data_IF_217147615616
#
_entry.id   IF_217147615616
#
_cell.length_a   1.000
_cell.length_b   1.000
_cell.length_c   1.000
_cell.angle_alpha   90.00
_cell.angle_beta   90.00
_cell.angle_gamma   90.00
#
_symmetry.space_group_name_H-M   'P 1'
#
loop_
_entity.id
_entity.type
_entity.pdbx_description
1 polymer ?
#
# COMPACT_ATOMS: atom_id res chain seq x y z
N UNK A 1 2.90 -11.87 -25.53
CA UNK A 1 2.88 -10.21 -24.41
C UNK A 1 1.82 -9.68 -25.37
N UNK A 2 0.94 -8.88 -23.86
CA UNK A 2 0.00 -8.34 -24.32
C UNK A 2 0.11 -6.83 -23.39
N UNK A 3 -0.33 -5.55 -24.11
CA UNK A 3 -0.52 -4.40 -23.24
C UNK A 3 -1.89 -3.61 -23.30
N UNK A 4 -2.16 -2.90 -22.30
CA UNK A 4 -2.94 -2.31 -22.05
C UNK A 4 -2.82 -0.56 -21.39
N UNK A 5 -2.96 0.23 -21.80
CA UNK A 5 -1.90 1.53 -21.54
C UNK A 5 -0.72 1.61 -21.50
N UNK A 6 -0.20 1.58 -20.32
CA UNK A 6 1.35 1.36 -20.33
C UNK A 6 1.86 0.47 -19.14
N UNK A 7 0.81 -0.66 -18.97
CA UNK A 7 0.62 -2.01 -18.43
C UNK A 7 1.51 -3.30 -19.52
N UNK A 8 2.35 -3.92 -19.14
CA UNK A 8 2.40 -4.84 -20.02
C UNK A 8 2.06 -6.18 -19.27
N UNK A 9 1.38 -7.28 -20.10
CA UNK A 9 1.38 -8.75 -19.61
C UNK A 9 2.30 -9.74 -20.17
N UNK A 10 3.18 -10.37 -19.83
CA UNK A 10 3.88 -11.61 -20.39
C UNK A 10 3.39 -12.88 -19.67
N UNK A 11 2.99 -13.93 -20.55
CA UNK A 11 3.00 -14.95 -20.15
C UNK A 11 3.47 -16.43 -20.97
N UNK A 12 4.50 -17.20 -20.28
CA UNK A 12 5.18 -18.38 -20.70
C UNK A 12 3.46 -19.73 -20.87
N UNK A 13 4.24 -20.49 -21.98
CA UNK A 13 2.95 -21.53 -21.37
C UNK A 13 4.17 -23.02 -21.84
N UNK A 14 4.27 -23.45 -20.86
CA UNK A 14 5.05 -24.64 -20.84
C UNK A 14 4.01 -25.87 -20.45
N UNK A 15 2.94 -25.78 -20.22
CA UNK A 15 1.99 -26.45 -20.63
C UNK A 15 1.77 -27.32 -18.75
N UNK A 16 1.89 -26.53 -18.21
CA UNK A 16 1.88 -26.50 -16.42
C UNK A 16 0.21 -26.72 -16.05
N UNK A 17 0.34 -27.87 -14.83
CA UNK A 17 -0.90 -27.39 -14.10
C UNK A 17 -1.80 -25.96 -13.59
N UNK A 18 -0.22 -25.44 -12.88
CA UNK A 18 -0.48 -24.72 -12.30
C UNK A 18 -0.01 -23.22 -12.87
N UNK A 19 -0.51 -22.37 -12.24
CA UNK A 19 -0.02 -20.59 -13.00
C UNK A 19 0.43 -19.63 -11.83
N UNK A 20 1.71 -19.04 -11.63
CA UNK A 20 2.32 -18.12 -10.96
C UNK A 20 2.42 -16.68 -11.43
N UNK A 21 1.64 -15.80 -10.93
CA UNK A 21 2.01 -14.37 -11.45
C UNK A 21 2.94 -13.52 -10.24
N UNK A 22 3.79 -13.18 -10.92
CA UNK A 22 4.75 -12.07 -10.99
C UNK A 22 4.76 -10.83 -11.21
N UNK A 23 4.14 -10.62 -10.29
CA UNK A 23 3.88 -8.74 -10.39
C UNK A 23 4.59 -7.54 -10.01
N UNK A 24 4.64 -6.56 -10.69
CA UNK A 24 5.36 -5.09 -9.83
C UNK A 24 5.08 -3.59 -10.53
N UNK A 25 4.88 -3.02 -9.93
CA UNK A 25 4.89 -1.31 -10.40
C UNK A 25 6.17 -0.78 -11.33
N UNK A 26 5.57 -0.36 -12.39
CA UNK A 26 6.89 0.71 -12.62
C UNK A 26 6.84 2.08 -12.45
N UNK A 27 6.30 2.46 -12.23
CA UNK A 27 6.35 4.33 -11.44
C UNK A 27 6.86 4.18 -9.97
N UNK A 28 7.07 5.60 -9.48
CA UNK A 28 7.52 5.88 -8.16
C UNK A 28 6.68 7.25 -7.82
N UNK A 29 6.48 7.61 -6.55
CA UNK A 29 6.81 8.87 -5.60
C UNK A 29 7.40 9.47 -6.41
N UNK A 30 7.35 11.18 -6.32
CA UNK A 30 8.10 12.38 -6.79
C UNK A 30 9.38 11.96 -6.47
N UNK A 31 10.57 12.55 -7.42
CA UNK A 31 11.97 12.77 -6.93
C UNK A 31 11.96 13.50 -6.06
N UNK A 32 13.22 13.15 -5.13
CA UNK A 32 13.31 14.25 -4.08
C UNK A 32 15.02 13.99 -3.99
N UNK A 33 15.93 14.84 -4.75
CA UNK A 33 17.29 15.08 -4.83
C UNK A 33 17.76 13.79 -5.34
N UNK A 34 17.24 12.72 -5.40
CA UNK A 34 17.44 11.39 -5.28
C UNK A 34 17.50 10.38 -6.66
N UNK A 35 18.04 11.67 -8.20
CA UNK A 35 17.83 11.20 -9.17
C UNK A 35 19.19 12.04 -9.89
N UNK A 36 19.92 11.56 -10.49
CA UNK A 36 19.89 10.09 -11.47
C UNK A 36 20.36 9.15 -10.48
N UNK A 37 19.71 7.60 -10.77
CA UNK A 37 20.29 6.65 -9.70
C UNK A 37 21.65 5.95 -9.69
N UNK A 38 22.49 5.83 -8.90
CA UNK A 38 23.97 5.54 -9.22
C UNK A 38 24.46 4.13 -8.29
N UNK A 39 25.40 3.20 -8.67
CA UNK A 39 25.63 2.74 -7.08
C UNK A 39 26.62 3.48 -6.13
N UNK A 40 26.74 3.15 -4.87
CA UNK A 40 27.36 3.16 -3.68
C UNK A 40 28.26 1.82 -3.70
N UNK A 41 29.50 2.70 -3.60
CA UNK A 41 30.79 1.37 -3.36
C UNK A 41 30.54 1.90 -1.57
N UNK A 42 31.13 0.63 -0.70
CA UNK A 42 31.60 0.44 0.64
C UNK A 42 32.63 2.00 0.90
N UNK A 43 31.52 2.41 2.39
CA UNK A 43 32.58 3.76 2.86
C UNK A 43 32.16 4.69 1.86
N UNK A 44 31.01 4.74 1.23
CA UNK A 44 29.97 6.00 0.70
C UNK A 44 29.16 6.44 1.80
N UNK A 45 29.23 7.73 1.82
CA UNK A 45 28.77 8.22 3.28
C UNK A 45 27.20 8.12 3.28
N UNK A 46 26.76 7.94 2.35
CA UNK A 46 24.79 7.73 2.46
C UNK A 46 24.90 6.23 2.70
N UNK A 47 26.09 5.34 2.56
CA UNK A 47 25.52 3.95 3.50
C UNK A 47 25.81 4.08 5.15
N UNK A 48 25.12 4.27 5.84
CA UNK A 48 25.00 4.46 7.19
C UNK A 48 24.39 3.30 7.61
N UNK A 49 24.60 2.88 9.09
CA UNK A 49 24.25 2.17 9.74
C UNK A 49 22.62 1.94 10.07
N UNK A 50 22.02 3.24 10.27
CA UNK A 50 20.61 3.60 10.48
C UNK A 50 19.82 3.27 9.02
N UNK A 51 20.54 3.44 7.98
CA UNK A 51 20.04 3.08 6.35
C UNK A 51 20.60 1.88 6.05
N UNK A 52 21.84 1.26 5.72
CA UNK A 52 21.93 0.06 5.55
C UNK A 52 21.77 -1.46 6.22
N UNK A 53 21.38 -1.16 7.61
CA UNK A 53 21.09 -2.03 8.39
C UNK A 53 21.56 -3.18 8.01
N UNK A 54 23.16 -3.51 8.51
CA UNK A 54 23.81 -5.12 7.96
C UNK A 54 24.01 -5.25 6.78
N UNK A 55 23.80 -3.82 5.85
CA UNK A 55 24.49 -3.83 4.59
C UNK A 55 25.83 -2.70 4.40
N UNK A 56 26.71 -2.52 5.18
CA UNK A 56 27.23 -0.97 5.48
C UNK A 56 28.34 -1.78 4.45
N UNK A 57 29.18 -2.44 4.39
CA UNK A 57 29.98 -3.28 3.86
C UNK A 57 29.97 -4.04 2.21
N UNK A 58 29.13 -3.54 1.55
CA UNK A 58 28.70 -4.01 0.38
C UNK A 58 28.10 -2.99 -0.66
N UNK A 59 27.77 -2.79 -2.08
CA UNK A 59 27.59 -2.02 -2.94
C UNK A 59 25.98 -2.20 -2.22
N UNK A 60 25.45 -0.59 -2.46
CA UNK A 60 23.90 -0.16 -3.04
C UNK A 60 23.52 0.72 -4.11
N UNK A 61 22.42 0.46 -4.52
CA UNK A 61 21.70 1.38 -5.45
C UNK A 61 21.21 2.47 -5.12
N UNK A 62 21.59 3.40 -5.19
CA UNK A 62 20.63 4.53 -4.81
C UNK A 62 20.18 5.70 -5.76
N UNK A 63 18.81 5.63 -5.31
CA UNK A 63 17.78 6.96 -6.08
C UNK A 63 16.50 6.15 -6.44
N UNK A 64 15.51 6.83 -6.62
CA UNK A 64 14.21 6.70 -6.74
C UNK A 64 13.84 5.82 -7.43
N UNK A 65 12.86 4.69 -6.56
CA UNK A 65 12.38 3.03 -7.29
C UNK A 65 13.14 2.19 -7.32
N UNK A 66 14.46 2.32 -6.43
CA UNK A 66 15.44 1.44 -6.27
C UNK A 66 15.00 0.24 -5.42
N UNK A 67 14.88 1.02 -4.42
CA UNK A 67 13.56 -0.76 -3.62
C UNK A 67 12.39 -0.63 -3.62
N UNK A 68 11.66 0.73 -4.17
CA UNK A 68 10.21 0.29 -4.33
C UNK A 68 10.05 0.74 -5.56
N UNK A 69 9.13 0.36 -6.96
CA UNK A 69 9.86 -1.33 -6.22
C UNK A 69 10.72 -1.61 -7.77
N UNK A 70 11.63 -0.63 -8.55
CA UNK A 70 12.47 -1.11 -9.89
C UNK A 70 13.38 -1.73 -9.69
N UNK A 71 13.59 -2.66 -8.33
CA UNK A 71 14.88 -3.85 -7.86
C UNK A 71 14.14 -4.90 -8.43
N UNK A 72 13.08 -5.26 -7.70
CA UNK A 72 12.20 -6.40 -8.06
C UNK A 72 11.45 -6.63 -9.30
N UNK A 73 11.38 -5.27 -10.05
CA UNK A 73 11.21 -5.47 -11.40
C UNK A 73 11.98 -5.74 -12.25
N UNK A 74 13.40 -5.83 -11.87
CA UNK A 74 14.80 -6.09 -12.35
C UNK A 74 14.75 -7.08 -12.84
N UNK A 75 14.59 -8.21 -11.51
CA UNK A 75 14.69 -9.51 -10.66
C UNK A 75 13.75 -10.58 -12.44
N UNK A 76 12.61 -9.66 -11.92
CA UNK A 76 11.35 -10.40 -12.71
C UNK A 76 11.46 -10.23 -14.01
N UNK A 77 12.13 -9.29 -15.01
CA UNK A 77 12.68 -9.13 -15.89
C UNK A 77 13.82 -10.21 -16.25
N UNK A 78 14.64 -10.06 -15.38
CA UNK A 78 16.48 -11.46 -15.71
C UNK A 78 15.29 -12.78 -15.47
N UNK A 79 14.60 -12.90 -14.48
CA UNK A 79 13.70 -14.06 -14.66
C UNK A 79 12.66 -14.35 -15.65
N UNK A 80 11.74 -13.45 -16.38
CA UNK A 80 11.55 -13.86 -17.84
C UNK A 80 12.70 -14.10 -19.18
N UNK A 81 13.77 -13.33 -18.83
CA UNK A 81 14.48 -13.41 -19.88
C UNK A 81 15.17 -14.78 -19.64
N UNK A 82 15.74 -15.29 -18.53
CA UNK A 82 16.55 -16.71 -18.29
C UNK A 82 15.87 -17.80 -18.24
N UNK A 83 14.62 -17.92 -17.39
CA UNK A 83 14.48 -19.08 -17.33
C UNK A 83 13.26 -19.44 -18.60
N UNK A 84 14.44 -20.99 -18.97
CA UNK A 84 13.44 -21.41 -20.44
C UNK A 84 12.52 -22.39 -20.15
N UNK A 85 12.11 -22.85 -18.44
CA UNK A 85 11.58 -23.66 -18.28
C UNK A 85 11.57 -23.66 -16.65
N UNK A 86 9.86 -24.03 -16.67
CA UNK A 86 9.67 -24.01 -14.45
C UNK A 86 8.80 -24.71 -14.48
N UNK A 87 8.50 -25.08 -12.91
CA UNK A 87 7.24 -25.93 -12.53
C UNK A 87 5.82 -25.28 -12.87
N UNK A 88 6.03 -24.31 -12.92
CA UNK A 88 5.01 -23.52 -13.26
C UNK A 88 4.35 -22.71 -14.32
N UNK A 89 3.70 -22.39 -15.05
CA UNK A 89 3.32 -21.54 -16.06
C UNK A 89 3.53 -20.10 -14.95
N UNK A 90 4.11 -19.32 -15.67
CA UNK A 90 4.38 -17.72 -15.62
C UNK A 90 3.23 -16.78 -15.72
N UNK A 91 3.35 -15.50 -15.43
CA UNK A 91 2.72 -14.41 -15.80
C UNK A 91 3.31 -13.42 -15.40
N UNK A 92 4.04 -12.84 -16.12
CA UNK A 92 4.86 -11.30 -15.47
C UNK A 92 3.68 -10.31 -15.84
N UNK A 93 3.57 -9.29 -15.02
CA UNK A 93 2.59 -8.05 -14.69
C UNK A 93 3.35 -7.02 -14.18
N UNK A 94 3.96 -5.99 -15.66
CA UNK A 94 4.32 -4.74 -14.96
C UNK A 94 3.47 -3.96 -15.05
N UNK A 95 2.70 -3.16 -14.26
CA UNK A 95 1.81 -1.82 -14.37
C UNK A 95 2.52 -0.75 -13.85
N UNK A 96 1.55 0.60 -14.46
CA UNK A 96 1.65 1.71 -13.86
C UNK A 96 0.80 2.56 -13.52
N UNK A 97 0.77 3.83 -12.39
CA UNK A 97 0.16 4.37 -11.91
C UNK A 97 -0.21 3.50 -9.81
N UNK A 98 0.60 2.83 -9.53
CA UNK A 98 0.28 2.10 -8.20
C UNK A 98 0.45 3.26 -7.27
N UNK A 99 1.53 4.49 -6.88
CA UNK A 99 2.09 5.33 -6.51
C UNK A 99 0.92 6.97 -6.15
N UNK A 100 -0.09 6.53 -7.00
CA UNK A 100 -1.69 7.45 -7.39
C UNK A 100 -2.89 7.37 -6.79
N UNK A 101 -4.03 8.19 -7.61
CA UNK A 101 -5.08 7.98 -7.20
C UNK A 101 -5.70 6.05 -7.63
N UNK A 102 -5.99 5.20 -7.04
CA UNK A 102 -6.58 3.97 -7.28
C UNK A 102 -7.22 3.85 -8.56
N UNK A 103 -8.15 4.44 -9.18
CA UNK A 103 -8.62 4.97 -10.27
C UNK A 103 -7.50 4.71 -11.83
N UNK A 104 -6.85 5.49 -11.66
CA UNK A 104 -5.44 5.68 -12.31
C UNK A 104 -4.51 4.17 -12.63
N UNK A 105 -4.46 3.36 -11.39
CA UNK A 105 -4.37 2.27 -11.32
C UNK A 105 -3.89 1.30 -12.70
N UNK A 106 -2.91 1.08 -12.98
CA UNK A 106 -2.48 -0.09 -14.23
C UNK A 106 -2.86 -1.43 -14.34
N UNK A 107 -2.80 -1.82 -12.78
CA UNK A 107 -3.10 -3.38 -12.62
C UNK A 107 -4.68 -3.61 -12.44
N UNK A 108 -5.87 -2.64 -11.70
CA UNK A 108 -6.80 -2.42 -11.84
C UNK A 108 -7.48 -2.36 -12.89
N UNK A 109 -7.22 -1.12 -14.11
CA UNK A 109 -8.00 -1.46 -15.58
C UNK A 109 -7.45 -2.47 -16.37
N UNK A 110 -6.12 -2.88 -16.08
CA UNK A 110 -6.74 -4.57 -16.65
C UNK A 110 -7.48 -5.65 -16.31
N UNK A 111 -6.89 -5.29 -14.78
CA UNK A 111 -7.98 -6.82 -14.22
C UNK A 111 -9.96 -6.59 -14.54
N UNK A 112 -9.98 -5.25 -14.80
CA UNK A 112 -11.16 -4.55 -15.19
C UNK A 112 -12.06 -4.92 -16.39
N UNK A 113 -10.29 -4.49 -17.70
CA UNK A 113 -10.62 -4.38 -19.17
C UNK A 113 -10.87 -5.98 -19.52
N UNK A 114 -9.23 -6.76 -18.70
CA UNK A 114 -8.83 -8.11 -19.10
C UNK A 114 -8.48 -8.88 -18.17
N UNK A 115 -9.91 -9.54 -17.86
CA UNK A 115 -9.70 -10.34 -16.37
C UNK A 115 -8.58 -11.75 -16.56
N UNK A 116 -9.22 -12.01 -17.58
CA UNK A 116 -8.62 -13.58 -18.74
C UNK A 116 -7.26 -13.37 -18.56
N UNK A 117 -6.10 -12.13 -18.37
CA UNK A 117 -5.28 -11.85 -18.95
C UNK A 117 -4.61 -11.99 -17.14
N UNK A 118 -5.16 -11.72 -16.02
CA UNK A 118 -4.57 -12.19 -14.56
C UNK A 118 -5.30 -13.00 -13.96
N UNK A 119 -5.30 -14.08 -14.83
CA UNK A 119 -5.13 -15.82 -14.14
C UNK A 119 -4.26 -16.69 -13.74
N UNK A 120 -4.21 -16.82 -12.82
CA UNK A 120 -3.19 -17.37 -11.93
C UNK A 120 -3.94 -17.96 -10.69
N UNK A 121 -2.92 -19.50 -9.92
CA UNK A 121 -2.96 -19.94 -8.60
C UNK A 121 -2.62 -19.08 -7.80
N UNK A 122 -1.61 -18.40 -7.43
CA UNK A 122 -0.64 -17.67 -6.90
C UNK A 122 -0.21 -16.60 -7.45
N UNK A 123 0.15 -15.69 -6.64
CA UNK A 123 0.45 -13.83 -7.25
C UNK A 123 1.72 -13.62 -6.27
N UNK A 124 2.62 -13.84 -6.71
CA UNK A 124 3.84 -12.91 -5.68
C UNK A 124 3.91 -11.40 -6.65
N UNK A 125 3.85 -9.86 -5.24
CA UNK A 125 3.81 -9.13 -5.68
C UNK A 125 5.56 -8.57 -5.09
N UNK A 126 6.49 -7.83 -5.92
CA UNK A 126 7.83 -7.26 -6.14
C UNK A 126 7.91 -6.00 -4.63
N UNK A 127 6.90 -5.90 -3.62
CA UNK A 127 7.07 -4.72 -2.89
C UNK A 127 8.29 -5.31 -1.76
N UNK A 128 8.63 -4.02 -1.64
CA UNK A 128 9.77 -4.66 -0.87
C UNK A 128 9.88 -4.84 0.51
N UNK A 129 10.49 -5.83 0.80
CA UNK A 129 9.90 -6.67 2.04
C UNK A 129 11.50 -7.57 2.98
N UNK A 130 12.72 -6.99 2.40
CA UNK A 130 14.00 -7.23 3.26
C UNK A 130 13.98 -8.97 2.27
N UNK A 131 13.44 -9.41 1.25
CA UNK A 131 13.37 -10.63 0.77
C UNK A 131 12.33 -11.47 1.52
N UNK A 132 11.96 -10.98 2.49
CA UNK A 132 11.17 -12.16 3.18
C UNK A 132 9.76 -11.42 2.66
N UNK A 133 8.62 -12.46 3.41
CA UNK A 133 7.41 -12.51 2.96
C UNK A 133 6.52 -12.00 4.05
N UNK A 134 5.60 -10.95 3.17
CA UNK A 134 4.99 -10.06 4.17
C UNK A 134 3.04 -10.45 3.11
N UNK A 135 2.51 -10.93 4.45
CA UNK A 135 1.03 -11.63 3.81
C UNK A 135 0.07 -10.75 3.96
N UNK A 136 -0.77 -10.78 3.06
CA UNK A 136 -1.72 -9.95 2.53
C UNK A 136 -1.32 -8.30 3.12
N UNK A 137 -2.76 -7.68 3.44
CA UNK A 137 -2.22 -6.14 3.76
C UNK A 137 -3.53 -5.29 4.25
N UNK A 138 -2.99 -3.92 5.01
CA UNK A 138 -4.27 -3.55 5.77
C UNK A 138 -5.20 -2.86 4.69
N UNK A 139 -6.51 -2.35 5.03
CA UNK A 139 -7.17 -1.23 4.52
C UNK A 139 -6.69 -0.12 4.49
N UNK A 140 -7.48 0.79 3.76
CA UNK A 140 -6.94 2.03 3.83
C UNK A 140 -8.16 3.25 3.48
N UNK A 141 -8.16 4.07 4.26
CA UNK A 141 -9.85 4.75 4.15
C UNK A 141 -9.19 6.41 4.26
N UNK A 142 -9.56 6.68 3.35
CA UNK A 142 -9.15 8.39 3.44
C UNK A 142 -10.40 9.79 3.15
N UNK A 143 -11.06 10.20 4.53
CA UNK A 143 -12.09 11.16 3.97
C UNK A 143 -11.82 12.25 4.81
N UNK A 144 -12.32 13.59 4.90
CA UNK A 144 -12.88 14.71 5.04
C UNK A 144 -13.48 14.59 6.52
N UNK A 145 -13.48 14.88 7.52
CA UNK A 145 -14.33 15.00 8.85
C UNK A 145 -14.78 16.61 8.70
N UNK A 146 -16.29 17.17 8.78
CA UNK A 146 -16.60 18.85 8.60
C UNK A 146 -17.23 19.32 9.30
N UNK A 147 -16.75 20.61 10.07
CA UNK A 147 -18.25 20.83 11.00
C UNK A 147 -18.02 21.92 10.35
N UNK A 148 -19.52 22.69 10.09
CA UNK A 148 -20.17 23.49 9.95
C UNK A 148 -20.56 24.61 11.07
N UNK A 149 -20.20 25.63 10.36
CA UNK A 149 -20.34 27.06 11.38
C UNK A 149 -20.53 28.49 11.27
N UNK A 150 -20.83 29.79 11.18
CA UNK A 150 -21.81 30.39 10.86
C UNK A 150 -20.78 31.92 11.20
N UNK A 151 -20.20 32.32 9.61
CA UNK A 151 -19.49 33.44 9.35
C UNK A 151 -20.06 34.87 10.38
N UNK A 152 -18.89 35.57 10.65
CA UNK A 152 -19.21 36.81 11.21
C UNK A 152 -18.06 37.51 11.54
N UNK A 153 -17.89 38.70 12.05
CA UNK A 153 -16.86 39.68 12.25
C UNK A 153 -16.09 38.60 13.31
N UNK A 154 -15.11 39.46 14.07
CA UNK A 154 -15.06 37.74 15.33
C UNK A 154 -15.06 39.07 16.37
N UNK A 155 -15.11 40.55 15.78
CA UNK A 155 -15.23 41.49 17.08
C UNK A 155 -16.82 41.44 17.66
N UNK A 156 -17.82 40.97 16.91
CA UNK A 156 -19.24 40.32 17.20
C UNK A 156 -19.60 38.78 17.24
N UNK A 157 -18.34 37.73 17.96
CA UNK A 157 -18.27 36.76 18.61
C UNK A 157 -19.48 35.82 18.45
N UNK A 158 -20.75 36.85 18.84
CA UNK A 158 -21.89 36.33 19.28
C UNK A 158 -22.94 36.43 18.26
N UNK A 159 -22.48 36.69 17.41
CA UNK A 159 -23.10 36.25 15.85
C UNK A 159 -22.90 35.56 14.65
N UNK A 160 -21.52 34.78 15.85
CA UNK A 160 -21.32 33.40 14.37
C UNK A 160 -21.26 32.56 15.54
N UNK A 161 -20.79 31.10 14.78
CA UNK A 161 -20.56 29.98 14.98
C UNK A 161 -19.24 29.29 14.71
N UNK A 162 -18.28 29.72 15.47
CA UNK A 162 -16.80 29.00 15.21
C UNK A 162 -16.76 27.28 14.84
N UNK A 163 -16.37 27.25 13.76
CA UNK A 163 -16.62 26.00 12.97
C UNK A 163 -14.85 24.94 13.06
N UNK A 164 -13.91 26.09 13.44
CA UNK A 164 -12.60 25.99 13.99
C UNK A 164 -12.86 24.89 15.39
N UNK A 165 -13.38 25.79 15.98
CA UNK A 165 -13.65 25.22 17.67
C UNK A 165 -14.61 24.22 17.83
N UNK A 166 -15.89 24.07 16.74
CA UNK A 166 -16.47 22.49 16.42
C UNK A 166 -15.29 21.50 16.46
N UNK A 167 -14.51 21.76 15.63
CA UNK A 167 -13.48 20.24 15.02
C UNK A 167 -12.70 19.99 16.53
N UNK A 168 -12.58 20.45 17.63
CA UNK A 168 -12.00 20.13 18.34
C UNK A 168 -12.52 18.47 19.08
N UNK A 169 -13.65 18.77 19.16
CA UNK A 169 -14.94 17.35 18.95
C UNK A 169 -14.20 16.02 18.23
N UNK A 170 -13.57 16.39 16.83
CA UNK A 170 -13.47 15.14 16.17
C UNK A 170 -11.89 15.26 16.77
N UNK A 171 -11.04 16.22 16.60
CA UNK A 171 -9.54 15.74 17.66
C UNK A 171 -9.99 14.88 18.55
N UNK A 172 -10.96 15.57 19.72
CA UNK A 172 -11.24 14.12 21.36
C UNK A 172 -11.23 13.07 20.97
N UNK A 173 -12.26 12.77 19.81
CA UNK A 173 -12.86 11.26 18.97
C UNK A 173 -11.45 10.56 18.50
N UNK A 174 -10.32 11.39 17.96
CA UNK A 174 -9.10 11.00 17.37
C UNK A 174 -8.29 10.50 18.48
N UNK A 175 -8.33 11.46 19.58
CA UNK A 175 -7.27 11.05 20.49
C UNK A 175 -7.55 10.12 21.64
N UNK A 176 -8.95 9.47 21.49
CA UNK A 176 -9.69 8.79 22.36
C UNK A 176 -9.67 7.53 21.33
N UNK A 177 -9.51 7.68 20.40
CA UNK A 177 -9.35 6.12 19.83
C UNK A 177 -8.09 5.19 19.79
N UNK A 178 -8.23 4.24 20.26
CA UNK A 178 -7.28 3.06 20.85
C UNK A 178 -6.54 2.24 19.32
N UNK A 179 -6.06 2.34 19.04
CA UNK A 179 -5.43 1.48 18.15
C UNK A 179 -5.24 -0.45 18.07
N UNK A 180 -6.09 -0.81 17.70
CA UNK A 180 -5.95 -2.40 17.49
C UNK A 180 -4.32 -3.19 17.17
N UNK A 181 -4.10 -3.91 18.05
CA UNK A 181 -3.38 -5.31 17.12
C UNK A 181 -4.36 -6.31 16.80
N UNK A 182 -4.62 -6.55 15.72
CA UNK A 182 -5.13 -7.84 15.27
C UNK A 182 -4.82 -8.67 14.60
N UNK A 183 -4.82 -10.21 15.30
CA UNK A 183 -4.48 -11.59 14.73
C UNK A 183 -5.29 -12.35 13.83
N UNK A 184 -4.66 -12.22 12.09
CA UNK A 184 -5.49 -12.83 11.83
C UNK A 184 -4.52 -13.89 10.78
N UNK A 185 -4.91 -15.23 10.68
CA UNK A 185 -4.54 -16.34 9.84
C UNK A 185 -3.08 -16.67 10.44
N UNK A 186 -3.00 -16.19 11.70
CA UNK A 186 -1.72 -16.17 12.34
C UNK A 186 -0.63 -15.08 12.05
N UNK A 187 -0.48 -13.91 11.56
CA UNK A 187 -0.20 -12.72 11.53
C UNK A 187 -0.51 -11.64 12.28
N UNK A 188 0.27 -10.63 13.15
CA UNK A 188 -0.35 -9.42 13.45
C UNK A 188 -0.23 -8.36 13.19
N UNK A 189 -1.27 -7.42 12.60
CA UNK A 189 -1.86 -6.59 11.88
C UNK A 189 -1.86 -5.07 13.12
N UNK A 190 -1.35 -4.36 12.91
CA UNK A 190 -1.50 -3.01 13.44
C UNK A 190 -2.88 -1.98 12.52
N UNK A 191 -3.86 -1.76 13.61
CA UNK A 191 -4.44 -0.61 13.02
C UNK A 191 -4.22 0.62 12.69
N UNK A 192 -4.65 2.02 12.86
CA UNK A 192 -4.42 3.28 12.67
C UNK A 192 -5.31 3.83 12.16
N UNK A 193 -5.92 5.01 12.90
CA UNK A 193 -6.93 6.05 13.07
C UNK A 193 -5.93 7.69 12.93
N UNK A 194 -5.68 8.38 12.17
CA UNK A 194 -4.88 9.52 12.65
C UNK A 194 -5.58 10.79 11.49
N UNK A 195 -5.46 11.97 12.19
CA UNK A 195 -5.74 13.17 10.88
C UNK A 195 -4.19 13.25 10.92
N UNK A 196 -4.14 13.79 9.29
CA UNK A 196 -3.26 14.25 8.54
C UNK A 196 -3.12 15.60 8.22
N UNK A 197 -4.30 16.28 8.06
CA UNK A 197 -3.88 17.54 7.63
C UNK A 197 -5.47 18.04 8.30
N UNK A 198 -5.59 19.23 8.63
CA UNK A 198 -6.60 20.07 8.80
C UNK A 198 -6.69 21.79 8.14
N UNK A 199 -7.49 22.26 7.60
CA UNK A 199 -7.96 23.56 7.17
C UNK A 199 -8.76 24.16 8.07
N UNK A 200 -8.91 25.14 8.28
CA UNK A 200 -10.42 26.11 8.44
C UNK A 200 -9.83 27.74 8.28
N UNK A 201 -11.21 28.67 8.11
CA UNK A 201 -10.72 30.12 8.22
C UNK A 201 -10.26 30.50 7.42
N UNK A 202 -10.77 31.41 6.77
CA UNK A 202 -10.30 32.60 5.39
C UNK A 202 -10.03 33.73 5.26
N UNK A 203 -9.92 34.31 6.72
CA UNK A 203 -9.55 35.62 7.38
C UNK A 203 -8.93 35.99 9.07
N UNK A 204 -8.21 36.23 9.26
CA UNK A 204 -7.90 36.69 10.73
C UNK A 204 -8.54 37.20 11.20
N UNK A 205 -10.24 38.54 10.92
CA UNK A 205 -10.72 38.81 11.50
C UNK A 205 -12.41 38.18 11.08
N UNK A 206 -12.35 37.22 10.81
CA UNK A 206 -13.77 36.58 10.82
C UNK A 206 -13.60 35.02 11.12
N UNK A 207 -14.80 34.69 12.06
CA UNK A 207 -15.03 33.50 13.02
C UNK A 207 -15.30 32.24 11.36
N UNK A 208 -14.49 31.02 11.40
CA UNK A 208 -14.61 30.63 10.68
C UNK A 208 -16.16 29.79 10.43
N UNK A 209 -16.91 29.39 9.17
CA UNK A 209 -17.93 28.80 8.86
C UNK A 209 -17.33 27.46 8.35
N UNK A 210 -16.61 26.80 8.20
CA UNK A 210 -16.34 25.59 7.69
C UNK A 210 -14.75 25.21 8.13
N UNK A 211 -14.62 24.09 8.95
CA UNK A 211 -13.16 23.50 9.00
C UNK A 211 -13.50 22.06 8.83
N UNK A 212 -12.27 21.48 8.08
CA UNK A 212 -12.28 20.05 7.64
C UNK A 212 -10.74 19.83 8.17
N UNK A 213 -10.93 17.94 8.69
CA UNK A 213 -10.02 17.65 9.66
C UNK A 213 -9.66 16.19 7.89
N UNK A 214 -8.78 16.25 7.60
CA UNK A 214 -8.39 14.75 6.65
C UNK A 214 -8.01 13.86 7.87
N UNK A 215 -8.91 12.51 7.64
CA UNK A 215 -8.31 11.42 8.26
C UNK A 215 -8.31 10.30 7.48
N UNK A 216 -6.97 9.54 7.89
CA UNK A 216 -6.78 8.58 7.66
C UNK A 216 -6.94 7.10 8.19
N UNK A 217 -7.45 6.13 7.97
CA UNK A 217 -7.62 5.03 8.79
C UNK A 217 -7.42 3.36 7.88
N UNK A 218 -6.60 3.09 8.62
CA UNK A 218 -5.45 1.64 8.38
C UNK A 218 -6.33 0.72 9.06
N UNK A 219 -7.32 -0.32 8.36
CA UNK A 219 -7.74 -1.38 9.16
C UNK A 219 -6.94 -2.93 8.83
N UNK A 220 -7.50 -3.69 9.80
CA UNK A 220 -6.72 -4.90 9.59
C UNK A 220 -7.62 -5.89 8.54
N UNK A 221 -7.65 -7.13 7.90
CA UNK A 221 -7.98 -8.01 6.91
C UNK A 221 -8.93 -9.14 7.91
N UNK A 222 -9.63 -8.32 8.82
CA UNK A 222 -10.68 -9.51 9.67
C UNK A 222 -11.98 -8.31 9.49
N UNK A 223 -11.89 -8.13 8.96
CA UNK A 223 -13.28 -7.00 8.36
C UNK A 223 -13.42 -6.45 6.90
N UNK A 224 -14.42 -6.59 6.32
CA UNK A 224 -14.13 -5.66 4.89
C UNK A 224 -14.23 -4.60 4.81
N UNK A 225 -14.20 -3.88 3.70
CA UNK A 225 -14.41 -2.58 3.60
C UNK A 225 -15.44 -1.59 4.04
N UNK A 226 -16.93 -2.37 3.97
CA UNK A 226 -18.11 -1.95 4.27
C UNK A 226 -18.25 -1.97 5.93
N UNK A 227 -17.62 -2.98 6.52
CA UNK A 227 -17.71 -2.95 7.95
C UNK A 227 -16.81 -1.76 8.57
N UNK A 228 -15.56 -2.03 7.80
CA UNK A 228 -14.31 -0.76 8.21
C UNK A 228 -15.44 0.45 8.38
N UNK A 229 -15.92 1.04 7.21
CA UNK A 229 -16.99 2.22 7.00
C UNK A 229 -17.38 2.36 8.03
N UNK A 230 -18.52 1.43 8.32
CA UNK A 230 -19.36 1.14 9.45
C UNK A 230 -18.83 1.95 10.64
N UNK A 231 -17.73 1.34 10.52
CA UNK A 231 -17.18 1.76 12.50
C UNK A 231 -16.83 2.99 12.12
N UNK A 232 -16.60 3.71 11.25
CA UNK A 232 -16.16 4.89 11.29
C UNK A 232 -17.13 6.39 10.76
N UNK A 233 -17.86 5.96 10.28
CA UNK A 233 -19.32 6.09 9.89
C UNK A 233 -20.80 6.45 9.42
N UNK A 234 -20.54 5.11 10.11
CA UNK A 234 -22.19 4.29 9.66
C UNK A 234 -21.93 3.35 8.79
N UNK A 235 -23.13 2.70 8.57
CA UNK A 235 -23.15 1.40 7.79
C UNK A 235 -24.27 2.00 6.43
N UNK A 236 -25.12 3.08 6.85
CA UNK A 236 -25.42 3.82 5.60
C UNK A 236 -25.17 5.45 5.43
N UNK A 237 -25.53 5.64 3.79
CA UNK A 237 -25.20 7.16 3.69
C UNK A 237 -26.14 7.92 4.35
N UNK A 238 -25.51 8.96 5.18
CA UNK A 238 -26.70 9.99 5.64
C UNK A 238 -27.47 11.07 4.74
N UNK A 239 -27.80 12.10 5.11
CA UNK A 239 -28.13 12.77 4.51
C UNK A 239 -27.45 13.92 3.78
N UNK A 240 -27.65 13.85 2.43
CA UNK A 240 -26.48 14.84 1.23
C UNK A 240 -26.56 15.96 1.97
N UNK A 241 -25.40 16.53 2.12
CA UNK A 241 -25.10 18.30 2.38
C UNK A 241 -24.74 19.10 1.20
N UNK A 242 -24.74 18.60 0.07
CA UNK A 242 -23.78 18.68 -1.09
C UNK A 242 -22.42 18.80 -1.13
N UNK A 243 -21.91 18.79 -2.47
CA UNK A 243 -20.51 18.87 -2.76
C UNK A 243 -19.83 17.22 -2.33
N UNK A 244 -20.88 16.12 -2.74
CA UNK A 244 -20.37 14.44 -2.07
C UNK A 244 -20.21 14.87 -0.40
N UNK A 245 -20.57 15.85 0.27
CA UNK A 245 -20.69 15.47 1.72
C UNK A 245 -21.50 14.65 2.28
N UNK A 246 -21.73 13.85 2.73
CA UNK A 246 -22.69 13.20 4.07
C UNK A 246 -22.37 13.11 5.58
N UNK A 247 -23.89 13.54 6.29
CA UNK A 247 -23.40 12.91 7.40
C UNK A 247 -23.31 11.83 7.87
N UNK A 248 -22.43 11.25 9.01
CA UNK A 248 -22.53 10.35 9.44
C UNK A 248 -23.21 9.86 10.00
N UNK A 249 -24.36 8.30 10.11
CA UNK A 249 -25.08 8.25 10.47
C UNK A 249 -24.37 7.46 12.34
N UNK A 250 -23.70 6.66 12.19
CA UNK A 250 -22.19 6.32 13.00
C UNK A 250 -21.00 6.32 13.45
N UNK A 251 -20.77 5.52 13.99
CA UNK A 251 -19.37 4.70 13.77
C UNK A 251 -18.51 6.10 14.93
N UNK A 252 -17.27 6.20 14.42
CA UNK A 252 -16.69 7.17 15.02
C UNK A 252 -16.77 8.58 15.36
N UNK A 253 -17.28 9.38 13.76
CA UNK A 253 -17.24 9.95 13.52
C UNK A 253 -19.12 10.68 13.31
N UNK A 254 -19.93 9.88 13.81
CA UNK A 254 -21.64 10.40 14.08
C UNK A 254 -21.61 11.70 14.27
N UNK A 255 -22.41 12.08 13.30
CA UNK A 255 -23.27 13.27 13.33
C UNK A 255 -22.29 14.48 12.49
N UNK A 256 -21.33 13.93 12.15
CA UNK A 256 -20.07 15.34 11.32
C UNK A 256 -20.58 14.59 9.59
N UNK A 257 -19.87 15.96 8.91
CA UNK A 257 -20.30 15.89 7.49
C UNK A 257 -18.88 14.81 7.18
N UNK A 258 -19.11 14.18 6.09
CA UNK A 258 -18.16 13.43 5.66
C UNK A 258 -18.15 13.63 4.32
N UNK A 259 -16.54 13.36 3.46
CA UNK A 259 -16.48 13.57 2.53
C UNK A 259 -15.70 12.52 1.95
N UNK A 260 -15.59 11.61 1.54
CA UNK A 260 -14.86 10.17 0.86
C UNK A 260 -13.61 11.03 -0.12
N UNK A 261 -12.67 10.79 0.14
CA UNK A 261 -11.34 10.68 -0.25
C UNK A 261 -10.98 9.85 -1.45
N UNK A 262 -10.82 8.41 -0.47
CA UNK A 262 -10.30 7.21 -1.28
C UNK A 262 -10.43 6.11 -0.38
N UNK A 263 -10.70 4.83 -0.65
CA UNK A 263 -11.09 4.31 -0.06
C UNK A 263 -10.25 2.55 -0.72
N UNK A 264 -9.59 1.57 -0.17
CA UNK A 264 -9.10 0.65 -0.79
C UNK A 264 -9.78 -0.67 0.05
N UNK A 265 -9.91 -2.07 -0.18
CA UNK A 265 -9.88 -2.83 0.82
C UNK A 265 -8.60 -3.42 1.63
N UNK A 266 -8.83 -4.60 2.68
CA UNK A 266 -7.53 -5.21 3.29
C UNK A 266 -7.52 -6.47 2.50
N UNK A 267 -6.31 -7.12 2.61
CA UNK A 267 -5.82 -8.57 1.86
C UNK A 267 -5.82 -9.42 3.18
N UNK A 268 -6.67 -10.74 3.32
CA UNK A 268 -5.61 -11.75 4.59
C UNK A 268 -4.76 -12.06 3.75
N UNK A 269 -3.59 -12.36 5.08
CA UNK A 269 -2.10 -12.79 4.24
C UNK A 269 -2.29 -14.03 2.90
N UNK A 270 -3.16 -14.91 2.96
CA UNK A 270 -2.91 -15.52 1.81
C UNK A 270 -1.83 -16.86 2.09
N UNK A 271 -1.62 -16.97 3.11
CA UNK A 271 -0.65 -17.97 3.48
C UNK A 271 -0.76 -19.47 3.38
N UNK A 272 -2.20 -19.61 3.35
CA UNK A 272 -2.76 -20.47 3.71
C UNK A 272 -3.03 -22.09 2.36
N UNK A 273 -2.50 -21.22 0.99
CA UNK A 273 -2.11 -21.79 -0.18
C UNK A 273 -1.00 -22.64 -0.05
N UNK A 274 -0.94 -23.72 -0.72
CA UNK A 274 0.65 -24.70 -1.01
C UNK A 274 1.25 -24.27 -1.75
N UNK A 275 1.42 -23.00 -2.65
CA UNK A 275 2.13 -22.54 -2.90
C UNK A 275 2.99 -21.51 -2.20
N UNK A 276 1.66 -20.91 -1.82
CA UNK A 276 2.50 -20.19 -0.47
C UNK A 276 3.37 -20.52 0.56
N UNK A 277 2.74 -21.90 1.23
CA UNK A 277 3.05 -22.99 1.98
C UNK A 277 4.77 -22.86 1.50
N UNK A 278 4.90 -23.76 0.54
CA UNK A 278 5.79 -24.04 -0.07
C UNK A 278 7.11 -23.01 -0.26
N UNK A 279 6.55 -21.89 -0.71
CA UNK A 279 7.70 -20.42 -1.12
C UNK A 279 8.17 -19.86 0.49
N UNK A 280 6.94 -19.87 1.34
CA UNK A 280 7.43 -19.53 2.72
C UNK A 280 8.17 -20.76 3.74
N UNK A 281 8.43 -21.66 2.83
CA UNK A 281 9.25 -22.59 3.69
C UNK A 281 10.77 -22.18 3.20
N UNK A 282 10.50 -22.23 2.31
CA UNK A 282 12.33 -21.90 1.47
C UNK A 282 12.33 -20.83 1.60
N UNK A 283 11.95 -19.32 1.80
CA UNK A 283 12.55 -18.51 2.13
C UNK A 283 12.75 -18.61 3.53
N UNK A 284 12.28 -19.08 4.50
CA UNK A 284 12.33 -19.57 5.77
C UNK A 284 13.95 -20.43 5.72
N UNK A 285 14.31 -21.28 5.33
CA UNK A 285 15.46 -22.04 5.06
C UNK A 285 16.29 -21.09 4.83
N UNK A 286 16.18 -20.20 3.31
CA UNK A 286 17.36 -19.55 3.29
C UNK A 286 17.57 -17.94 3.95
N UNK A 287 16.82 -17.34 4.63
CA UNK A 287 16.79 -16.03 5.85
C UNK A 287 17.06 -16.38 6.59
N UNK A 288 16.59 -17.38 7.44
CA UNK A 288 15.68 -17.35 8.33
C UNK A 288 14.79 -16.45 9.43
N UNK A 289 14.09 -16.01 8.28
CA UNK A 289 12.63 -14.89 8.36
C UNK A 289 11.02 -15.79 8.03
N UNK A 290 10.30 -15.36 9.43
CA UNK A 290 8.77 -15.96 9.64
C UNK A 290 8.09 -14.51 8.78
N UNK A 291 7.12 -15.09 8.27
CA UNK A 291 6.16 -14.33 7.34
C UNK A 291 5.87 -12.92 8.32
N UNK A 292 5.39 -12.31 7.79
CA UNK A 292 5.25 -10.88 8.96
C UNK A 292 3.93 -10.62 7.80
N UNK A 293 2.87 -9.35 8.43
CA UNK A 293 2.00 -8.74 7.82
C UNK A 293 2.10 -7.94 7.46
N UNK A 294 2.22 -7.42 6.03
CA UNK A 294 2.06 -5.72 5.78
C UNK A 294 1.02 -5.14 6.32
N UNK A 295 1.59 -4.27 6.59
CA UNK A 295 1.15 -3.13 7.06
C UNK A 295 0.91 -2.07 6.26
N UNK A 296 1.46 -1.08 5.29
CA UNK A 296 0.77 -1.18 4.16
C UNK A 296 -0.42 -1.35 3.62
N UNK A 297 -0.75 -0.60 2.40
CA UNK A 297 -2.10 -1.16 1.52
C UNK A 297 -0.99 -1.39 0.35
N UNK A 298 -1.24 -2.79 -0.64
CA UNK A 298 -0.78 -3.03 -1.70
C UNK A 298 -1.54 -3.81 -2.65
N UNK A 299 -1.20 -3.94 -4.17
CA UNK A 299 -1.90 -4.26 -4.97
C UNK A 299 -2.03 -5.95 -4.70
N UNK A 300 -1.88 -7.15 -3.58
CA UNK A 300 -2.19 -8.00 -2.89
C UNK A 300 -3.55 -8.22 -2.75
N UNK A 301 -4.27 -6.97 -2.49
CA UNK A 301 -5.75 -6.53 -2.06
C UNK A 301 -6.35 -6.65 -3.36
N UNK A 302 -5.82 -6.10 -4.80
CA UNK A 302 -6.59 -6.87 -6.30
C UNK A 302 -6.49 -8.70 -6.31
N UNK A 303 -5.34 -8.91 -6.44
CA UNK A 303 -5.24 -10.18 -6.25
C UNK A 303 -6.34 -11.12 -5.67
N UNK A 304 -6.89 -11.24 -4.10
CA UNK A 304 -7.40 -11.14 -3.29
C UNK A 304 -8.88 -11.17 -3.84
N UNK A 305 -9.14 -10.22 -4.53
CA UNK A 305 -10.48 -9.60 -4.93
C UNK A 305 -11.03 -10.74 -5.75
N UNK A 306 -9.53 -11.40 -6.94
CA UNK A 306 -9.89 -12.38 -8.03
C UNK A 306 -9.84 -13.49 -7.61
N UNK A 307 -9.95 -13.97 -6.70
CA UNK A 307 -9.71 -15.34 -5.40
C UNK A 307 -8.47 -16.01 -5.21
N UNK A 308 -7.55 -14.97 -5.77
CA UNK A 308 -6.48 -15.51 -6.25
C UNK A 308 -5.35 -15.21 -5.03
N UNK A 309 -5.04 -16.32 -3.93
CA UNK A 309 -3.62 -15.63 -3.00
C UNK A 309 -2.91 -15.54 -3.39
N UNK A 310 -2.48 -14.36 -2.62
CA UNK A 310 -1.24 -13.54 -2.50
C UNK A 310 -0.41 -12.81 -1.66
N UNK A 311 1.31 -12.32 -1.74
CA UNK A 311 1.75 -12.49 -0.62
C UNK A 311 2.90 -11.45 -1.89
N UNK A 312 3.26 -10.69 -0.52
CA UNK A 312 5.13 -9.96 -1.07
C UNK A 312 5.93 -9.95 -0.94
N UNK A 313 6.68 -10.01 -1.55
CA UNK A 313 8.42 -10.52 -1.83
C UNK A 313 8.76 -9.97 -2.72
N UNK A 314 9.76 -8.77 -2.07
CA UNK A 314 10.78 -8.15 -2.99
C UNK A 314 11.84 -7.67 -2.24
N UNK A 315 13.16 -7.38 -2.92
CA UNK A 315 14.52 -6.85 -2.28
C UNK A 315 14.19 -5.61 -1.90
N UNK A 316 15.25 -5.32 -0.67
CA UNK A 316 15.30 -4.01 -0.40
C UNK A 316 14.25 -4.06 0.97
N UNK A 317 14.74 -2.75 1.45
CA UNK A 317 13.96 -2.60 3.03
C UNK A 317 12.41 -2.15 2.66
N UNK A 318 11.39 -2.33 3.11
CA UNK A 318 10.54 -1.34 3.22
C UNK A 318 10.61 0.12 4.06
N UNK A 319 11.40 0.28 5.05
CA UNK A 319 11.54 1.49 5.83
C UNK A 319 12.22 2.46 4.66
N UNK A 320 12.76 2.10 3.57
CA UNK A 320 13.77 3.25 2.65
C UNK A 320 12.78 3.27 1.51
N UNK A 321 11.42 3.08 1.29
CA UNK A 321 10.42 3.57 0.46
C UNK A 321 10.18 5.11 0.42
N UNK A 322 10.04 5.64 -0.42
CA UNK A 322 9.64 6.66 -0.19
C UNK A 322 10.67 7.87 0.07
N UNK A 323 11.54 7.64 0.69
CA UNK A 323 12.81 8.57 1.28
C UNK A 323 13.35 9.32 0.20
N UNK A 324 14.40 10.15 1.25
CA UNK A 324 15.69 10.55 0.18
C UNK A 324 16.79 9.75 0.06
N UNK A 325 17.24 9.06 0.92
CA UNK A 325 18.24 7.93 1.36
C UNK A 325 17.73 6.61 0.69
N UNK A 326 16.81 6.46 -0.18
CA UNK A 326 16.18 5.37 -0.72
C UNK A 326 17.75 4.75 -1.71
N UNK A 327 17.53 3.23 -1.13
CA UNK A 327 18.71 2.56 -1.66
C UNK A 327 19.11 0.97 -1.23
N UNK A 328 18.93 0.34 -2.45
CA UNK A 328 18.98 -1.27 -2.36
C UNK A 328 20.30 -1.87 -2.71
N UNK A 329 20.64 -2.79 -0.95
CA UNK A 329 21.87 -3.55 -1.70
C UNK A 329 22.05 -4.72 -2.56
N UNK A 330 23.02 -4.68 -3.19
CA UNK A 330 22.92 -5.94 -4.35
C UNK A 330 22.71 -7.29 -3.54
N UNK A 331 23.28 -7.20 -2.35
CA UNK A 331 23.31 -8.44 -1.98
C UNK A 331 21.22 -8.97 -1.53
N UNK A 332 20.56 -8.24 -1.90
CA UNK A 332 19.20 -8.74 -1.69
C UNK A 332 18.26 -8.61 -3.51
N UNK A 333 18.88 -8.13 -3.99
CA UNK A 333 18.23 -8.01 -5.38
C UNK A 333 19.33 -9.55 -6.16
N UNK A 334 20.58 -10.12 -5.97
CA UNK A 334 20.97 -11.73 -5.91
C UNK A 334 19.83 -12.53 -5.25
N UNK A 335 19.72 -11.89 -4.04
CA UNK A 335 19.25 -13.05 -2.98
C UNK A 335 17.34 -13.28 -3.19
N UNK A 336 16.88 -12.46 -4.01
CA UNK A 336 15.62 -12.16 -4.72
C UNK A 336 15.60 -12.86 -5.82
N UNK A 337 16.29 -12.93 -6.39
CA UNK A 337 16.87 -13.85 -7.90
C UNK A 337 17.35 -15.08 -7.76
N UNK A 338 17.92 -15.36 -6.74
CA UNK A 338 18.24 -16.83 -6.10
C UNK A 338 17.06 -17.65 -5.25
N UNK A 339 16.20 -16.99 -4.43
CA UNK A 339 14.94 -17.59 -3.88
C UNK A 339 13.68 -17.79 -4.94
N UNK A 340 13.40 -16.82 -5.92
CA UNK A 340 12.15 -17.11 -7.00
C UNK A 340 12.70 -17.98 -8.11
N UNK A 341 14.53 -18.00 -8.24
CA UNK A 341 14.14 -19.34 -9.00
C UNK A 341 14.74 -20.47 -8.94
N UNK A 342 14.80 -20.60 -8.00
CA UNK A 342 15.26 -22.11 -6.77
C UNK A 342 13.61 -22.44 -6.46
N UNK A 343 12.59 -21.54 -6.22
CA UNK A 343 11.39 -21.14 -6.34
C UNK A 343 10.72 -22.34 -7.29
N UNK A 344 11.16 -21.70 -8.54
CA UNK A 344 10.15 -21.83 -10.14
C UNK A 344 11.02 -22.77 -10.71
N UNK A 345 11.78 -23.64 -10.46
CA UNK A 345 12.61 -24.65 -10.78
C UNK A 345 12.60 -25.89 -10.45
#
# INVERSE_FOLDING_TARGET
>A
MRRHGDTLVASTNFGRERRVILAGHLDTVPVIDNFPPRWLEPGDPLIREDVAAGHEQERGLWGRGATDMKGSDAVMLYLAATLTDAKYDLTYVFYDHEEVAAEKNGLRKVVEAHPDWISGDFAIIGEPTDCGIEGGCNGTMRFDVITHGIAAHSARAWMGKNAIHAAAEILNRLNAYENRAIEVDGLTYQEGLNATLISGGKGTNVIPDECRVHVNYRFAPDKSLAEAKALMIGADAGAELGNGEHVATGGVFEGFGIEMKDESPSARPGLTSPLAQSLVKLVRERTGRDPLAKLGWTDVARFSMLGIPAVNLGAGSPLLAHKHDEQLPESDLLLMANLLEDWLK
#
